data_IF_845920529197
#
_entry.id   IF_845920529197
#
_cell.length_a   1.000
_cell.length_b   1.000
_cell.length_c   1.000
_cell.angle_alpha   90.00
_cell.angle_beta   90.00
_cell.angle_gamma   90.00
#
_symmetry.space_group_name_H-M   'P 1'
#
loop_
_entity.id
_entity.type
_entity.pdbx_description
1 polymer ?
#
# COMPACT_ATOMS: atom_id res chain seq x y z
N UNK A 1 -7.63 21.02 -6.21
CA UNK A 1 -6.46 21.75 -6.94
C UNK A 1 -6.83 22.56 -7.78
N UNK A 2 -8.12 22.70 -8.23
CA UNK A 2 -8.57 23.83 -9.11
C UNK A 2 -8.24 25.52 -8.29
N UNK A 3 -9.28 24.77 -7.29
CA UNK A 3 -9.47 26.51 -6.14
C UNK A 3 -7.90 26.97 -5.73
N UNK A 4 -7.34 26.22 -5.25
CA UNK A 4 -5.79 25.96 -4.98
C UNK A 4 -4.90 26.64 -6.01
N UNK A 5 -4.80 26.31 -7.26
CA UNK A 5 -4.24 26.92 -8.45
C UNK A 5 -4.85 28.30 -8.55
N UNK A 6 -6.60 28.02 -8.82
CA UNK A 6 -6.90 29.79 -8.75
C UNK A 6 -6.14 31.17 -7.91
N UNK A 7 -6.00 30.38 -6.32
CA UNK A 7 -5.38 31.16 -5.84
C UNK A 7 -4.33 31.75 -5.63
N UNK A 8 -3.33 30.41 -5.95
CA UNK A 8 -1.93 30.53 -6.22
C UNK A 8 -1.46 31.61 -7.58
N UNK A 9 -2.29 31.93 -8.30
CA UNK A 9 -2.09 32.31 -9.50
C UNK A 9 -2.93 34.03 -9.62
N UNK A 10 -3.66 33.85 -9.28
CA UNK A 10 -4.39 35.34 -8.83
C UNK A 10 -3.97 36.05 -7.79
N UNK A 11 -3.79 35.28 -6.82
CA UNK A 11 -3.58 35.87 -5.47
C UNK A 11 -1.88 35.84 -4.95
N UNK A 12 -1.13 34.43 -5.22
CA UNK A 12 0.46 34.61 -3.99
C UNK A 12 1.11 34.46 -5.19
N UNK A 13 1.10 34.36 -6.72
CA UNK A 13 2.02 34.46 -7.58
C UNK A 13 2.80 35.77 -7.41
N UNK A 14 1.91 37.07 -7.76
CA UNK A 14 2.04 38.06 -7.43
C UNK A 14 2.67 39.01 -6.22
N UNK A 15 2.11 38.21 -5.51
CA UNK A 15 2.12 39.13 -3.92
C UNK A 15 3.58 38.73 -3.37
N UNK A 16 3.84 37.34 -3.71
CA UNK A 16 5.31 37.05 -3.18
C UNK A 16 6.20 36.70 -4.27
N UNK A 17 6.35 37.44 -4.95
CA UNK A 17 7.26 37.29 -5.61
C UNK A 17 9.11 36.69 -5.40
N UNK A 18 8.73 37.16 -4.25
CA UNK A 18 10.22 37.29 -3.65
C UNK A 18 10.60 35.21 -2.67
N UNK A 19 9.49 34.56 -3.20
CA UNK A 19 9.57 33.26 -2.58
C UNK A 19 9.55 32.55 -4.01
N UNK A 20 10.41 33.18 -5.22
CA UNK A 20 10.47 32.66 -6.58
C UNK A 20 10.92 30.70 -6.53
N UNK A 21 11.80 30.48 -5.94
CA UNK A 21 11.80 29.28 -5.50
C UNK A 21 11.10 28.30 -5.18
N UNK A 22 9.99 28.37 -4.08
CA UNK A 22 8.84 28.24 -3.12
C UNK A 22 7.98 27.81 -4.68
N UNK A 23 7.64 29.18 -4.99
CA UNK A 23 6.41 28.93 -6.26
C UNK A 23 6.98 28.41 -7.46
N UNK A 24 8.14 28.16 -7.66
CA UNK A 24 8.94 26.89 -8.70
C UNK A 24 8.66 25.13 -7.99
N UNK A 25 9.04 25.40 -7.04
CA UNK A 25 8.77 23.96 -6.32
C UNK A 25 7.07 23.61 -6.18
N UNK A 26 6.24 24.44 -5.82
CA UNK A 26 5.21 24.11 -6.08
C UNK A 26 4.23 24.03 -7.25
N UNK A 27 4.54 24.63 -8.17
CA UNK A 27 4.67 24.36 -9.46
C UNK A 27 4.80 23.20 -10.01
N UNK A 28 5.85 22.40 -9.48
CA UNK A 28 6.66 21.46 -9.94
C UNK A 28 5.61 20.55 -9.41
N UNK A 29 5.27 20.81 -7.38
CA UNK A 29 4.41 19.89 -7.09
C UNK A 29 3.20 19.51 -7.91
N UNK A 30 2.51 20.42 -7.87
CA UNK A 30 1.23 20.36 -8.74
C UNK A 30 1.25 19.85 -9.89
N UNK A 31 2.62 19.86 -10.77
CA UNK A 31 2.60 19.28 -12.38
C UNK A 31 2.66 17.65 -12.13
N UNK A 32 3.31 17.38 -11.07
CA UNK A 32 3.66 15.92 -11.02
C UNK A 32 2.44 15.12 -10.17
N UNK A 33 1.88 15.89 -8.71
CA UNK A 33 0.54 15.40 -8.36
C UNK A 33 -0.30 15.17 -9.37
N UNK A 34 -0.23 15.96 -10.46
CA UNK A 34 -1.56 15.92 -11.40
C UNK A 34 -1.54 14.86 -12.44
N UNK A 35 0.27 14.68 -12.92
CA UNK A 35 0.33 13.80 -13.63
C UNK A 35 -0.09 12.20 -12.65
N UNK A 36 0.77 12.05 -11.86
CA UNK A 36 1.30 10.75 -11.16
C UNK A 36 -1.23 10.50 -10.66
N UNK A 37 -1.42 11.43 -10.42
CA UNK A 37 -3.19 11.13 -10.08
C UNK A 37 -3.64 11.04 -11.30
N UNK A 38 -3.35 11.27 -12.78
CA UNK A 38 -4.08 10.79 -13.90
C UNK A 38 -3.67 9.96 -14.42
N UNK A 39 -2.04 8.79 -13.93
CA UNK A 39 -1.73 7.80 -14.35
C UNK A 39 -2.08 6.91 -13.49
N UNK A 40 -2.70 7.18 -11.95
CA UNK A 40 -3.41 6.41 -11.08
C UNK A 40 -4.46 6.24 -11.61
N UNK A 41 -5.08 6.82 -12.27
CA UNK A 41 -6.56 6.67 -12.93
C UNK A 41 -6.50 5.24 -14.10
N UNK A 42 -5.84 5.91 -14.87
CA UNK A 42 -5.68 5.23 -16.30
C UNK A 42 -4.62 4.06 -16.36
N UNK A 43 -3.86 3.70 -15.73
CA UNK A 43 -3.14 2.51 -15.53
C UNK A 43 -3.83 1.92 -15.02
N UNK A 44 -3.33 0.24 -16.11
CA UNK A 44 -3.79 -0.94 -15.59
C UNK A 44 -3.53 -1.26 -14.31
N UNK A 45 -4.29 -1.87 -13.01
CA UNK A 45 -3.53 -2.11 -11.78
C UNK A 45 -2.79 -3.20 -11.48
N UNK A 46 -2.87 -4.04 -12.27
CA UNK A 46 -2.32 -5.46 -12.39
C UNK A 46 -3.74 -6.29 -12.25
N UNK A 47 -4.13 -6.30 -13.46
CA UNK A 47 -5.34 -7.45 -13.57
C UNK A 47 -5.07 -8.76 -13.79
N UNK A 48 -5.63 -9.85 -12.74
CA UNK A 48 -5.02 -11.00 -13.27
C UNK A 48 -5.08 -11.77 -14.60
N UNK A 49 -4.58 -12.44 -15.30
CA UNK A 49 -4.77 -13.28 -16.40
C UNK A 49 -5.71 -14.32 -16.03
N UNK A 50 -6.69 -14.46 -16.89
CA UNK A 50 -7.82 -15.20 -17.18
C UNK A 50 -7.51 -16.11 -18.22
N UNK A 51 -7.63 -17.21 -17.68
CA UNK A 51 -7.53 -18.70 -18.87
C UNK A 51 -8.10 -18.45 -20.37
N UNK A 52 -6.98 -18.66 -20.99
CA UNK A 52 -7.42 -18.85 -22.64
C UNK A 52 -8.50 -19.25 -22.92
N UNK A 53 -8.79 -20.38 -22.82
CA UNK A 53 -9.75 -21.46 -22.80
C UNK A 53 -10.44 -22.08 -21.88
N UNK A 54 -11.47 -22.72 -22.43
CA UNK A 54 -12.21 -23.82 -21.08
C UNK A 54 -11.40 -25.18 -20.56
N UNK A 55 -10.71 -25.47 -21.55
CA UNK A 55 -9.53 -26.46 -21.07
C UNK A 55 -9.08 -26.05 -20.24
N UNK A 56 -8.38 -25.05 -20.46
CA UNK A 56 -7.00 -24.69 -19.60
C UNK A 56 -8.02 -24.24 -18.05
N UNK A 57 -9.37 -23.64 -18.40
CA UNK A 57 -9.87 -23.65 -16.95
C UNK A 57 -10.26 -24.66 -16.29
N UNK A 58 -10.25 -25.77 -16.96
CA UNK A 58 -10.92 -27.04 -16.52
C UNK A 58 -9.53 -27.80 -15.86
N UNK A 59 -8.42 -27.72 -16.60
CA UNK A 59 -7.15 -28.27 -15.67
C UNK A 59 -6.68 -27.81 -14.86
N UNK A 60 -6.40 -26.18 -14.62
CA UNK A 60 -6.62 -25.63 -13.35
C UNK A 60 -7.39 -25.94 -12.20
N UNK A 61 -8.71 -26.33 -12.52
CA UNK A 61 -9.17 -26.61 -11.14
C UNK A 61 -9.33 -27.96 -10.82
N UNK A 62 -8.86 -28.51 -12.15
CA UNK A 62 -8.60 -30.36 -11.20
C UNK A 62 -7.09 -30.36 -10.49
N UNK A 63 -6.50 -29.70 -11.02
CA UNK A 63 -4.75 -29.53 -10.36
C UNK A 63 -5.06 -28.91 -9.03
N UNK A 64 -6.17 -27.43 -9.00
CA UNK A 64 -6.09 -27.20 -7.46
C UNK A 64 -6.98 -28.18 -6.57
N UNK A 65 -7.67 -28.95 -7.28
CA UNK A 65 -8.46 -30.00 -6.74
C UNK A 65 -7.72 -31.20 -6.28
N UNK A 66 -7.19 -31.82 -6.88
CA UNK A 66 -6.05 -32.59 -6.83
C UNK A 66 -4.61 -32.45 -5.97
N UNK A 67 -4.61 -31.15 -5.66
CA UNK A 67 -3.68 -30.55 -4.69
C UNK A 67 -4.18 -30.33 -3.68
N UNK A 68 -5.94 -30.06 -2.92
CA UNK A 68 -6.86 -29.99 -2.26
C UNK A 68 -6.38 -28.39 -1.86
N UNK A 69 -6.13 -27.95 -2.98
CA UNK A 69 -6.04 -26.14 -2.79
C UNK A 69 -7.27 -25.75 -3.09
N UNK A 70 -8.01 -26.47 -4.12
CA UNK A 70 -9.75 -25.29 -4.62
C UNK A 70 -9.98 -24.56 -3.34
N UNK A 71 -9.84 -23.32 -3.01
CA UNK A 71 -10.60 -22.74 -2.15
C UNK A 71 -10.13 -21.03 -2.71
N UNK A 72 -11.22 -20.21 -1.82
CA UNK A 72 -11.56 -18.68 -2.64
C UNK A 72 -10.39 -18.26 -2.19
N UNK A 73 -8.97 -18.79 -1.57
CA UNK A 73 -7.98 -18.05 -1.87
C UNK A 73 -6.72 -18.00 -2.75
N UNK A 74 -6.82 -19.48 -3.33
CA UNK A 74 -6.58 -20.06 -5.06
C UNK A 74 -6.90 -19.69 -6.51
N UNK A 75 -8.43 -19.68 -6.07
CA UNK A 75 -9.37 -19.25 -7.26
C UNK A 75 -10.60 -18.63 -6.98
N UNK A 76 -10.88 -17.74 -8.00
CA UNK A 76 -11.54 -16.98 -8.25
C UNK A 76 -13.19 -17.28 -8.68
N UNK A 77 -14.13 -17.58 -8.18
CA UNK A 77 -15.32 -17.77 -8.86
C UNK A 77 -15.76 -16.94 -9.63
N UNK A 78 -15.79 -15.78 -9.33
CA UNK A 78 -16.59 -14.30 -10.21
C UNK A 78 -15.46 -14.12 -11.87
N UNK A 79 -14.03 -14.38 -11.65
CA UNK A 79 -13.51 -14.27 -12.81
C UNK A 79 -12.67 -15.40 -13.09
N UNK A 80 -13.52 -16.83 -12.53
CA UNK A 80 -13.23 -18.00 -13.13
C UNK A 80 -11.75 -18.05 -13.95
N UNK A 81 -11.07 -17.74 -12.66
CA UNK A 81 -9.38 -17.83 -12.57
C UNK A 81 -8.98 -18.41 -11.77
N UNK A 82 -7.23 -18.04 -11.83
CA UNK A 82 -6.58 -19.13 -10.42
C UNK A 82 -6.06 -17.28 -10.07
N UNK A 83 -5.81 -17.65 -8.74
CA UNK A 83 -5.36 -16.00 -7.82
C UNK A 83 -4.23 -16.17 -7.83
N UNK A 84 -3.08 -15.14 -8.16
CA UNK A 84 -1.96 -14.98 -8.01
C UNK A 84 -2.23 -14.74 -6.44
N UNK A 85 -0.37 -15.32 -5.66
CA UNK A 85 -0.55 -14.92 -3.98
C UNK A 85 -0.88 -13.46 -3.99
N UNK A 86 -1.11 -13.16 -3.05
CA UNK A 86 -1.54 -11.94 -2.76
C UNK A 86 -2.73 -10.67 -3.43
N UNK A 87 -3.30 -11.55 -4.39
CA UNK A 87 -4.39 -10.87 -5.38
C UNK A 87 -5.90 -11.37 -4.53
N UNK A 88 -6.42 -10.20 -5.26
CA UNK A 88 -8.04 -9.73 -4.60
C UNK A 88 -9.13 -9.71 -5.42
N UNK A 89 -10.21 -10.23 -6.08
CA UNK A 89 -11.04 -9.59 -6.36
C UNK A 89 -11.52 -8.66 -5.75
N UNK A 90 -11.82 -7.40 -6.55
CA UNK A 90 -12.39 -6.22 -6.00
C UNK A 90 -14.22 -5.81 -6.75
N UNK A 91 -15.20 -6.21 -6.19
CA UNK A 91 -16.28 -6.16 -6.47
C UNK A 91 -16.77 -5.18 -7.38
N UNK A 92 -15.99 -3.53 -7.44
CA UNK A 92 -16.49 -2.26 -7.99
C UNK A 92 -15.80 -2.38 -8.22
N UNK A 93 -14.50 -3.07 -9.48
CA UNK A 93 -13.94 -2.98 -10.19
C UNK A 93 -14.43 -4.38 -11.06
N UNK A 94 -15.07 -4.97 -10.50
CA UNK A 94 -15.17 -6.84 -11.07
C UNK A 94 -13.92 -7.34 -11.61
N UNK A 95 -12.76 -7.31 -10.88
CA UNK A 95 -11.94 -8.24 -11.68
C UNK A 95 -11.06 -8.79 -10.43
N UNK A 96 -9.68 -9.41 -10.21
CA UNK A 96 -8.74 -9.52 -9.70
C UNK A 96 -7.90 -8.89 -9.67
N UNK A 97 -7.23 -8.26 -9.06
CA UNK A 97 -6.23 -7.39 -9.18
C UNK A 97 -5.02 -7.82 -8.48
N UNK A 98 -4.08 -7.92 -8.86
CA UNK A 98 -2.61 -8.89 -8.44
C UNK A 98 -1.73 -7.84 -7.39
N UNK A 99 -1.18 -8.71 -6.47
CA UNK A 99 -0.91 -7.71 -5.09
C UNK A 99 -1.32 -6.59 -4.97
N UNK A 100 -2.55 -6.79 -4.90
CA UNK A 100 -3.78 -5.84 -4.56
C UNK A 100 -3.86 -4.99 -3.07
N UNK A 101 -3.22 -3.15 -3.25
CA UNK A 101 -3.51 -2.74 -2.04
C UNK A 101 -4.81 -2.63 -1.79
N UNK A 102 -5.85 -1.39 -2.67
CA UNK A 102 -6.94 -1.35 -1.80
C UNK A 102 -7.93 -0.86 -2.96
N UNK A 103 -8.84 -0.52 -3.03
CA UNK A 103 -9.68 -0.01 -4.04
C UNK A 103 -10.14 1.36 -3.33
N UNK A 104 -9.71 2.29 -4.57
CA UNK A 104 -9.67 3.91 -3.96
C UNK A 104 -10.63 4.42 -4.61
N UNK A 105 -12.17 5.11 -3.96
CA UNK A 105 -12.69 5.86 -4.70
C UNK A 105 -12.25 6.92 -5.07
N UNK A 106 -11.16 7.98 -4.36
CA UNK A 106 -10.87 9.07 -5.39
C UNK A 106 -9.61 8.92 -6.71
N UNK A 107 -9.78 7.83 -7.00
CA UNK A 107 -8.77 7.47 -8.00
C UNK A 107 -9.58 7.11 -9.12
N UNK A 108 -10.88 6.51 -8.48
CA UNK A 108 -11.82 6.12 -9.03
C UNK A 108 -11.21 4.12 -9.92
N UNK A 109 -10.25 3.90 -9.12
CA UNK A 109 -9.61 2.33 -9.77
C UNK A 109 -8.77 1.72 -8.47
N UNK A 110 -8.68 0.41 -8.78
CA UNK A 110 -7.52 -0.25 -7.88
C UNK A 110 -6.19 0.26 -7.82
N UNK A 111 -5.55 -0.19 -6.83
CA UNK A 111 -3.83 0.60 -6.55
C UNK A 111 -3.85 -1.08 -6.28
N UNK A 112 -2.90 -1.12 -7.03
CA UNK A 112 -2.52 -2.64 -7.29
C UNK A 112 -0.98 -3.04 -7.69
N UNK A 113 -0.29 -3.99 -7.98
CA UNK A 113 0.76 -3.91 -8.73
C UNK A 113 1.63 -2.88 -9.76
N UNK A 114 0.80 -2.52 -10.92
CA UNK A 114 1.13 -1.76 -11.83
C UNK A 114 0.98 -0.55 -11.48
N UNK A 115 -0.21 0.74 -10.80
CA UNK A 115 -0.17 1.32 -10.57
C UNK A 115 0.13 1.72 -8.89
N UNK A 116 0.72 1.20 -8.18
CA UNK A 116 1.04 1.62 -6.92
C UNK A 116 1.75 2.70 -6.43
N UNK A 117 3.01 2.50 -7.70
CA UNK A 117 4.11 3.93 -7.35
C UNK A 117 3.37 5.02 -7.95
N UNK A 118 2.34 4.93 -8.81
CA UNK A 118 2.07 6.60 -9.20
C UNK A 118 0.87 6.75 -7.92
N UNK A 119 0.38 5.95 -7.52
CA UNK A 119 -0.22 6.30 -6.13
C UNK A 119 0.52 7.02 -5.06
N UNK A 120 1.41 6.41 -4.32
CA UNK A 120 2.42 7.13 -3.99
C UNK A 120 2.81 8.45 -4.16
N UNK A 121 3.27 8.50 -5.39
CA UNK A 121 4.16 9.77 -5.65
C UNK A 121 3.04 11.07 -5.76
N UNK A 122 1.69 10.48 -5.87
CA UNK A 122 0.57 11.18 -6.33
C UNK A 122 0.40 12.09 -4.94
N UNK A 123 -0.10 10.99 -4.20
CA UNK A 123 -0.12 11.62 -2.45
C UNK A 123 1.17 12.40 -1.78
N UNK A 124 2.42 12.07 -1.91
CA UNK A 124 3.31 12.71 -1.82
C UNK A 124 3.68 13.79 -2.14
N UNK A 125 3.74 14.06 -3.65
CA UNK A 125 3.33 15.38 -4.31
C UNK A 125 2.41 16.03 -3.61
N UNK A 126 1.05 15.69 -3.45
CA UNK A 126 0.13 16.11 -2.73
C UNK A 126 0.26 16.47 -1.22
N UNK A 127 0.77 16.37 -0.49
CA UNK A 127 1.21 16.66 0.36
C UNK A 127 2.50 17.52 0.35
N UNK A 128 3.38 17.39 -0.12
CA UNK A 128 4.36 18.64 -0.30
C UNK A 128 3.25 19.98 -1.14
N UNK A 129 2.94 19.63 -2.12
CA UNK A 129 2.10 20.90 -2.84
C UNK A 129 1.23 21.83 -1.82
N UNK A 130 0.59 20.87 -0.74
CA UNK A 130 -0.26 21.37 0.05
C UNK A 130 0.70 22.41 1.66
N UNK A 131 1.54 21.80 1.97
CA UNK A 131 2.44 22.84 2.54
C UNK A 131 3.20 23.67 2.04
N UNK A 132 3.68 23.78 0.65
CA UNK A 132 3.92 25.18 -0.21
C UNK A 132 3.27 26.35 -0.43
N UNK A 133 1.91 25.30 -0.45
CA UNK A 133 0.37 26.40 -0.76
C UNK A 133 0.17 27.09 1.01
N UNK A 134 0.56 26.02 2.13
CA UNK A 134 0.23 26.89 3.47
C UNK A 134 1.35 27.99 3.33
N UNK A 135 2.11 27.39 3.30
CA UNK A 135 3.30 28.37 3.33
C UNK A 135 3.34 29.80 3.04
N UNK A 136 3.13 29.89 1.61
CA UNK A 136 2.84 30.71 0.08
C UNK A 136 1.54 31.75 0.62
N UNK A 137 0.63 30.84 1.46
CA UNK A 137 -0.47 31.72 1.68
C UNK A 137 -0.02 31.92 2.87
N UNK A 138 0.65 31.99 3.77
CA UNK A 138 1.32 32.47 5.55
C UNK A 138 2.33 33.78 4.89
N UNK A 139 3.29 33.53 4.04
CA UNK A 139 3.98 34.64 3.59
C UNK A 139 2.96 35.45 2.92
N UNK A 140 2.29 35.59 2.25
CA UNK A 140 1.55 37.05 1.96
C UNK A 140 0.78 37.23 3.24
N UNK A 141 -0.01 36.75 3.74
CA UNK A 141 -0.87 37.43 5.05
C UNK A 141 0.58 38.05 6.09
N UNK A 142 1.74 37.54 5.85
CA UNK A 142 2.93 37.72 6.85
C UNK A 142 3.48 39.26 6.08
N UNK A 143 3.29 39.35 4.98
CA UNK A 143 3.52 41.14 4.16
C UNK A 143 3.07 41.76 4.21
N UNK A 144 1.56 41.77 4.37
CA UNK A 144 0.44 42.98 4.56
C UNK A 144 0.51 43.18 6.10
N UNK A 145 0.26 44.54 6.02
CA UNK A 145 -0.04 45.52 7.38
C UNK A 145 -2.14 45.31 7.13
N UNK A 146 -2.81 44.25 8.23
CA UNK A 146 -4.09 44.64 8.26
C UNK A 146 -4.22 45.22 9.32
N UNK A 147 -5.35 46.34 9.31
CA UNK A 147 -5.94 47.13 10.47
C UNK A 147 -6.86 45.80 11.25
N UNK A 148 -6.43 46.19 12.47
CA UNK A 148 -7.10 45.29 13.67
C UNK A 148 -7.47 45.96 14.41
N UNK A 149 -7.94 47.34 13.86
CA UNK A 149 -8.39 47.78 14.51
C UNK A 149 -10.53 47.48 14.95
N UNK A 150 -11.12 47.60 15.82
CA UNK A 150 -12.47 46.82 16.36
C UNK A 150 -13.53 47.64 15.13
N UNK A 151 -13.34 48.72 14.91
CA UNK A 151 -14.25 49.95 13.63
C UNK A 151 -14.14 49.23 12.42
N UNK A 152 -12.96 48.31 12.34
CA UNK A 152 -12.97 47.72 10.58
C UNK A 152 -13.28 46.58 10.70
N UNK A 153 -13.61 45.96 11.93
CA UNK A 153 -13.68 44.16 11.84
C UNK A 153 -15.09 43.83 12.07
N UNK A 154 -15.86 43.11 11.44
CA UNK A 154 -17.08 42.75 11.55
C UNK A 154 -17.49 42.39 13.42
N UNK A 155 -18.78 42.89 13.79
CA UNK A 155 -18.72 42.64 15.18
C UNK A 155 -19.22 40.93 15.37
N UNK A 156 -19.75 40.45 14.80
CA UNK A 156 -19.90 39.62 14.49
C UNK A 156 -18.88 37.51 14.42
N UNK A 157 -17.72 38.54 14.33
CA UNK A 157 -16.77 37.19 14.12
C UNK A 157 -16.06 36.83 15.69
N UNK A 158 -16.21 35.82 15.35
CA UNK A 158 -16.02 35.24 16.69
C UNK A 158 -14.37 34.24 17.20
N UNK A 159 -13.57 34.83 16.14
CA UNK A 159 -12.14 34.67 16.15
C UNK A 159 -11.60 35.70 16.66
N UNK A 160 -10.04 35.67 17.18
CA UNK A 160 -9.14 36.23 17.18
C UNK A 160 -8.85 37.46 16.36
N UNK A 161 -8.58 38.95 16.86
CA UNK A 161 -8.74 40.26 15.95
C UNK A 161 -8.04 39.95 14.79
N UNK A 162 -6.55 39.21 14.92
CA UNK A 162 -5.69 38.93 13.72
C UNK A 162 -6.42 38.34 13.02
N UNK A 163 -7.04 36.95 12.99
CA UNK A 163 -7.54 35.97 12.03
C UNK A 163 -9.17 36.84 11.73
N UNK A 164 -9.69 37.37 12.46
CA UNK A 164 -11.48 38.18 11.52
C UNK A 164 -10.22 39.47 10.61
N UNK A 165 -8.97 39.97 10.75
CA UNK A 165 -8.82 40.82 9.79
C UNK A 165 -8.37 39.95 8.77
N UNK A 166 -7.62 38.59 8.79
CA UNK A 166 -7.14 38.34 7.81
C UNK A 166 -8.67 37.42 6.56
N UNK A 167 -9.04 37.30 7.93
CA UNK A 167 -10.36 36.47 7.04
C UNK A 167 -11.27 37.91 6.16
N UNK A 168 -11.82 38.89 6.72
CA UNK A 168 -12.27 39.84 6.20
C UNK A 168 -11.81 40.69 5.05
N UNK A 169 -10.16 40.46 4.97
CA UNK A 169 -9.07 40.96 3.62
C UNK A 169 -9.58 39.82 2.70
N UNK A 170 -9.12 38.60 2.73
CA UNK A 170 -9.26 37.24 1.93
C UNK A 170 -10.30 36.17 2.30
N UNK A 171 -11.51 36.45 2.22
CA UNK A 171 -12.25 35.44 2.70
C UNK A 171 -12.04 34.26 2.04
N UNK A 172 -11.72 34.23 0.69
CA UNK A 172 -11.50 33.12 -0.13
C UNK A 172 -10.47 32.26 0.26
N UNK A 173 -9.13 32.97 0.01
CA UNK A 173 -8.08 32.27 0.11
C UNK A 173 -7.68 31.69 1.32
N UNK A 174 -8.46 32.41 2.56
CA UNK A 174 -8.33 31.58 3.55
C UNK A 174 -9.13 30.45 4.29
N UNK A 175 -10.34 30.60 3.32
CA UNK A 175 -11.01 29.31 3.05
C UNK A 175 -10.61 28.11 2.57
N UNK A 176 -9.81 28.25 1.71
CA UNK A 176 -9.10 27.74 0.62
C UNK A 176 -7.92 26.71 0.89
N UNK A 177 -7.15 27.67 2.20
CA UNK A 177 -6.17 27.28 2.86
C UNK A 177 -6.33 26.41 3.88
N UNK A 178 -7.09 26.65 4.66
CA UNK A 178 -7.93 26.17 6.25
C UNK A 178 -8.68 24.36 5.32
N UNK A 179 -9.05 24.24 4.07
CA UNK A 179 -9.30 23.21 3.51
C UNK A 179 -8.15 22.36 3.31
N UNK A 180 -7.46 23.12 2.70
CA UNK A 180 -5.96 22.30 2.75
C UNK A 180 -5.33 21.97 3.61
N UNK A 181 -4.84 22.55 4.42
CA UNK A 181 -4.73 22.40 5.57
C UNK A 181 -5.07 21.24 6.88
N UNK A 182 -6.28 21.29 6.66
CA UNK A 182 -7.66 20.24 7.13
C UNK A 182 -7.14 18.44 6.18
N UNK A 183 -7.06 19.00 5.01
CA UNK A 183 -7.21 17.87 3.99
C UNK A 183 -5.26 17.58 4.28
N UNK A 184 -4.44 17.87 4.92
CA UNK A 184 -3.32 17.36 5.15
C UNK A 184 -3.24 16.95 6.38
N UNK A 185 -3.84 16.78 7.19
CA UNK A 185 -3.90 16.04 8.49
C UNK A 185 -4.00 14.64 8.18
N UNK A 186 -4.80 13.82 7.32
CA UNK A 186 -5.33 12.86 6.93
C UNK A 186 -3.99 12.37 5.71
N UNK A 187 -3.99 13.01 4.94
CA UNK A 187 -3.22 12.67 3.69
C UNK A 187 -1.81 12.26 4.23
N UNK A 188 -1.06 12.73 5.27
CA UNK A 188 0.26 12.66 6.17
C UNK A 188 -0.36 11.49 7.26
N UNK A 189 -1.50 10.93 7.41
CA UNK A 189 -1.41 9.46 8.34
C UNK A 189 -1.42 8.57 6.72
N UNK A 190 -2.06 9.03 6.08
CA UNK A 190 -2.26 7.92 4.67
C UNK A 190 -0.82 7.40 4.32
N UNK A 191 0.08 8.85 3.94
CA UNK A 191 0.79 8.34 3.40
C UNK A 191 2.61 7.57 3.94
N UNK A 192 1.83 8.06 5.65
CA UNK A 192 3.06 7.36 6.45
C UNK A 192 2.64 6.14 6.54
N UNK A 193 1.35 5.30 7.03
CA UNK A 193 1.09 4.84 6.52
C UNK A 193 1.46 3.58 5.40
N UNK A 194 1.15 3.76 4.42
CA UNK A 194 2.07 3.56 3.26
C UNK A 194 3.16 3.46 3.15
N UNK A 195 3.88 4.44 3.48
CA UNK A 195 5.29 4.42 3.55
C UNK A 195 6.00 2.77 4.65
N UNK A 196 4.90 2.74 5.64
CA UNK A 196 5.59 1.78 6.84
C UNK A 196 5.22 0.57 6.10
N UNK A 197 4.50 0.44 5.19
CA UNK A 197 3.68 -0.86 4.63
C UNK A 197 4.49 -1.64 3.86
N UNK A 198 4.69 -0.43 2.59
CA UNK A 198 6.23 -0.39 2.07
C UNK A 198 7.65 -1.16 2.24
N UNK A 199 7.95 -0.16 3.36
CA UNK A 199 8.86 -0.56 4.51
C UNK A 199 8.87 -2.19 4.61
N UNK A 200 8.20 -2.59 5.27
CA UNK A 200 7.86 -4.20 5.70
C UNK A 200 7.16 -4.84 4.47
N UNK A 201 7.34 -4.37 3.53
CA UNK A 201 7.18 -5.37 2.00
C UNK A 201 5.16 -6.05 2.32
N UNK A 202 4.53 -5.36 3.47
CA UNK A 202 3.05 -5.68 2.85
C UNK A 202 1.90 -4.55 2.33
N UNK A 203 0.81 -5.00 2.03
CA UNK A 203 -0.18 -4.36 1.18
C UNK A 203 -1.17 -3.85 2.32
N UNK A 204 -1.72 -2.98 2.24
CA UNK A 204 -3.27 -2.85 3.04
C UNK A 204 -4.21 -3.54 3.27
N UNK A 205 -4.10 -4.60 1.82
CA UNK A 205 -5.20 -5.37 2.03
C UNK A 205 -4.09 -6.37 3.04
N UNK A 206 -2.75 -7.20 3.07
CA UNK A 206 -2.58 -7.97 4.22
C UNK A 206 -2.85 -7.19 5.45
N UNK A 207 -2.41 -5.91 6.14
CA UNK A 207 -2.11 -5.73 7.04
C UNK A 207 -3.99 -5.70 7.99
N UNK A 208 -4.74 -5.21 6.57
CA UNK A 208 -6.09 -5.51 7.33
C UNK A 208 -6.81 -7.01 7.37
N UNK A 209 -5.77 -7.76 7.33
CA UNK A 209 -6.32 -9.07 6.85
C UNK A 209 -5.43 -9.93 7.86
N UNK A 210 -4.78 -9.38 8.35
CA UNK A 210 -2.96 -9.90 9.24
C UNK A 210 -3.65 -11.87 10.21
N UNK A 211 -5.23 -11.43 10.61
CA UNK A 211 -5.45 -12.70 10.88
C UNK A 211 -5.60 -13.87 10.23
N UNK A 212 -5.90 -13.47 9.13
CA UNK A 212 -6.69 -14.84 7.60
C UNK A 212 -5.54 -14.63 6.84
N UNK A 213 -5.02 -14.38 6.58
CA UNK A 213 -3.16 -14.39 5.62
C UNK A 213 -2.09 -15.84 6.41
N UNK A 214 -2.54 -16.44 6.67
CA UNK A 214 -1.49 -17.22 7.75
C UNK A 214 0.13 -17.44 7.15
N UNK A 215 0.56 -16.80 6.20
CA UNK A 215 2.29 -16.64 5.83
C UNK A 215 2.57 -15.54 6.71
N UNK A 216 1.77 -14.21 7.62
CA UNK A 216 1.84 -13.75 8.31
C UNK A 216 1.56 -13.69 9.72
N UNK A 217 1.26 -15.31 10.36
CA UNK A 217 1.13 -16.09 11.32
C UNK A 217 -0.52 -15.64 11.11
N UNK A 218 -1.13 -15.86 10.60
CA UNK A 218 -2.82 -16.29 11.01
C UNK A 218 -3.28 -17.36 11.68
N UNK A 219 -4.81 -17.72 11.68
CA UNK A 219 -4.87 -19.00 12.20
C UNK A 219 -4.85 -20.19 11.69
N UNK A 220 -4.36 -21.02 12.21
CA UNK A 220 -4.13 -22.39 11.37
C UNK A 220 -5.30 -22.74 10.24
N UNK A 221 -4.91 -23.84 9.73
CA UNK A 221 -6.02 -23.80 8.27
C UNK A 221 -5.61 -22.61 7.26
N UNK A 222 -5.12 -22.10 7.70
CA UNK A 222 -4.61 -20.87 6.34
C UNK A 222 -3.15 -20.71 6.59
N UNK A 223 -2.43 -21.21 7.31
CA UNK A 223 -0.91 -21.44 7.47
C UNK A 223 -0.34 -21.35 6.07
N UNK A 224 1.13 -21.05 5.48
CA UNK A 224 1.72 -21.64 5.02
C UNK A 224 1.48 -23.21 4.14
N UNK A 225 1.22 -23.82 4.90
CA UNK A 225 0.82 -25.79 5.37
C UNK A 225 -0.81 -25.65 4.60
N UNK A 226 -1.50 -24.91 4.40
CA UNK A 226 -2.74 -24.94 3.81
C UNK A 226 -2.93 -24.03 2.46
N UNK A 227 -1.42 -23.14 2.04
CA UNK A 227 -0.97 -22.34 1.03
C UNK A 227 -0.29 -23.17 0.46
N UNK A 228 0.82 -23.56 0.63
CA UNK A 228 1.72 -24.60 -0.02
C UNK A 228 1.63 -25.88 0.86
N UNK A 229 1.54 -26.69 -0.13
CA UNK A 229 1.04 -28.02 0.52
C UNK A 229 1.97 -28.85 1.24
N UNK A 230 1.27 -29.84 2.24
CA UNK A 230 1.83 -30.91 3.10
C UNK A 230 2.68 -31.70 2.48
N UNK A 231 4.15 -31.64 2.22
CA UNK A 231 5.09 -32.14 2.73
C UNK A 231 5.92 -32.63 3.60
N UNK A 232 5.15 -32.38 5.24
CA UNK A 232 5.99 -33.30 6.51
C UNK A 232 6.22 -34.56 6.48
N UNK A 233 6.73 -35.62 6.57
CA UNK A 233 7.67 -36.60 6.33
C UNK A 233 7.15 -37.10 7.86
N UNK A 234 6.07 -37.94 7.96
CA UNK A 234 6.03 -38.71 9.47
C UNK A 234 7.79 -38.86 9.68
N UNK A 235 8.07 -38.29 11.16
CA UNK A 235 8.82 -39.21 12.23
C UNK A 235 8.13 -38.80 13.44
N UNK A 236 7.01 -40.06 13.64
CA UNK A 236 7.39 -40.69 14.99
C UNK A 236 6.21 -39.76 16.14
N UNK A 237 5.42 -39.93 16.37
CA UNK A 237 5.57 -39.83 17.87
C UNK A 237 3.61 -40.88 17.58
N UNK A 238 3.04 -41.79 18.45
CA UNK A 238 2.03 -42.55 17.88
C UNK A 238 1.09 -41.80 19.51
N UNK A 239 0.27 -41.24 19.24
CA UNK A 239 -1.68 -41.39 20.25
C UNK A 239 -2.74 -41.41 19.72
N UNK A 240 -3.09 -42.27 19.63
CA UNK A 240 -4.66 -42.21 19.45
C UNK A 240 -5.48 -41.20 19.67
N UNK A 241 -6.42 -40.74 18.96
CA UNK A 241 -7.79 -40.18 19.73
C UNK A 241 -8.73 -39.78 18.84
N UNK A 242 -9.79 -40.86 18.44
CA UNK A 242 -11.11 -40.38 17.70
C UNK A 242 -12.26 -40.06 18.73
N UNK A 243 -12.25 -38.54 18.02
CA UNK A 243 -13.91 -37.69 18.24
C UNK A 243 -13.92 -37.44 17.28
N UNK A 244 -15.37 -37.35 16.45
CA UNK A 244 -16.35 -36.96 16.82
C UNK A 244 -17.10 -35.91 17.08
N UNK A 245 -17.87 -35.37 16.29
CA UNK A 245 -18.88 -34.29 16.14
C UNK A 245 -19.76 -34.20 17.36
N UNK A 246 -19.88 -32.48 17.98
CA UNK A 246 -20.88 -32.50 18.88
C UNK A 246 -20.76 -30.82 18.83
N UNK A 247 -22.39 -30.53 18.37
CA UNK A 247 -22.85 -29.66 18.77
C UNK A 247 -23.21 -29.11 20.56
N UNK A 248 -22.51 -27.90 21.10
CA UNK A 248 -22.80 -27.64 21.82
C UNK A 248 -22.63 -25.88 22.64
N UNK A 249 -23.37 -25.29 22.87
CA UNK A 249 -24.07 -23.97 22.78
C UNK A 249 -23.02 -23.41 24.41
N UNK A 250 -22.83 -22.02 24.37
CA UNK A 250 -22.80 -21.21 25.48
C UNK A 250 -21.84 -19.70 25.21
N UNK A 251 -22.98 -18.92 25.24
CA UNK A 251 -23.17 -18.15 26.85
C UNK A 251 -22.74 -16.59 26.55
N UNK A 252 -23.05 -15.94 26.07
CA UNK A 252 -23.01 -14.29 26.01
C UNK A 252 -23.17 -13.38 27.59
N UNK A 253 -21.98 -13.45 27.78
CA UNK A 253 -21.92 -12.46 29.76
C UNK A 253 -21.67 -11.04 28.94
N UNK A 254 -23.28 -10.27 28.94
CA UNK A 254 -22.63 -8.78 28.80
C UNK A 254 -22.19 -8.55 30.26
N UNK A 255 -20.91 -7.62 30.34
CA UNK A 255 -20.38 -7.02 31.18
C UNK A 255 -20.85 -5.48 31.27
N UNK A 256 -21.43 -4.59 31.79
CA UNK A 256 -21.44 -2.87 31.46
C UNK A 256 -20.58 -2.53 32.46
N UNK A 257 -19.53 -1.88 32.28
CA UNK A 257 -18.79 -1.17 32.53
C UNK A 257 -18.70 0.55 32.52
N UNK A 258 -19.26 0.81 33.60
CA UNK A 258 -19.48 2.36 33.51
C UNK A 258 -17.99 3.37 33.17
N UNK A 259 -17.98 4.63 33.03
CA UNK A 259 -17.30 5.42 32.25
C UNK A 259 -16.10 5.96 33.29
N UNK A 260 -14.99 5.43 33.06
CA UNK A 260 -13.90 6.18 33.79
C UNK A 260 -13.44 7.30 33.22
N UNK A 261 -13.17 8.36 33.74
CA UNK A 261 -13.02 9.94 33.65
C UNK A 261 -11.48 9.52 33.43
N UNK A 262 -10.42 9.91 31.99
CA UNK A 262 -9.34 9.95 31.20
C UNK A 262 -9.20 9.35 30.44
N UNK A 263 -9.22 10.42 29.56
CA UNK A 263 -8.36 10.03 28.09
C UNK A 263 -8.87 11.06 27.05
N UNK A 264 -8.00 12.19 26.86
CA UNK A 264 -8.00 12.75 25.74
C UNK A 264 -7.74 12.20 24.60
N UNK A 265 -6.82 11.38 24.13
CA UNK A 265 -6.24 10.75 23.36
C UNK A 265 -7.44 9.25 22.68
N UNK A 266 -8.36 8.94 23.48
CA UNK A 266 -9.45 8.28 22.94
C UNK A 266 -10.10 8.91 21.63
N UNK A 267 -10.66 10.04 21.89
CA UNK A 267 -11.82 10.80 20.87
C UNK A 267 -10.67 11.31 19.58
N UNK A 268 -9.42 11.77 19.74
CA UNK A 268 -8.92 11.76 18.43
C UNK A 268 -8.41 10.53 17.92
N UNK A 269 -7.97 9.59 18.18
CA UNK A 269 -7.59 8.28 18.07
C UNK A 269 -8.51 7.86 17.32
N UNK A 270 -9.70 7.78 17.80
CA UNK A 270 -11.23 7.35 17.20
C UNK A 270 -11.97 8.06 15.97
N UNK A 271 -11.63 9.79 16.44
CA UNK A 271 -11.41 10.64 14.86
C UNK A 271 -10.68 10.47 13.77
N UNK A 272 -9.82 10.50 14.27
CA UNK A 272 -8.66 9.62 13.00
C UNK A 272 -8.56 8.37 12.49
N UNK A 273 -9.62 7.05 13.06
CA UNK A 273 -9.87 6.24 12.27
C UNK A 273 -8.48 5.37 12.65
N UNK A 274 -7.63 6.05 13.75
CA UNK A 274 -5.78 4.98 14.56
C UNK A 274 -6.61 3.58 15.30
N UNK A 275 -7.95 4.25 15.93
CA UNK A 275 -8.40 3.21 16.68
C UNK A 275 -8.37 1.66 16.09
N UNK A 276 -8.27 1.48 14.81
CA UNK A 276 -8.17 0.49 14.10
C UNK A 276 -7.41 -0.28 14.38
N UNK A 277 -6.14 0.70 14.49
CA UNK A 277 -4.66 0.11 14.88
C UNK A 277 -4.23 -0.09 15.68
N UNK A 278 -5.01 0.55 17.15
CA UNK A 278 -4.54 0.94 18.29
C UNK A 278 -5.15 0.00 19.34
N UNK A 279 -6.61 -0.53 18.75
CA UNK A 279 -7.34 -1.66 19.81
C UNK A 279 -7.39 -3.05 19.12
N UNK A 280 -7.76 -3.87 20.63
CA UNK A 280 -8.11 -5.48 20.18
C UNK A 280 -7.29 -6.26 19.39
N UNK A 281 -8.19 -7.02 18.71
CA UNK A 281 -7.61 -8.06 17.95
C UNK A 281 -6.44 -7.77 16.75
N UNK A 282 -6.74 -6.15 16.20
CA UNK A 282 -5.63 -6.00 15.23
C UNK A 282 -4.53 -5.67 16.28
N UNK A 283 -4.04 -5.52 17.28
CA UNK A 283 -2.78 -5.44 17.95
C UNK A 283 -2.27 -7.10 18.61
N UNK A 284 -3.55 -7.84 18.64
CA UNK A 284 -3.04 -9.20 19.25
C UNK A 284 -2.40 -10.02 17.85
N UNK A 285 -3.69 -9.45 16.52
CA UNK A 285 -2.64 -10.14 15.22
C UNK A 285 -2.07 -9.80 14.99
N UNK A 286 -1.35 -8.08 14.99
CA UNK A 286 0.03 -7.75 14.56
C UNK A 286 1.28 -8.31 15.79
N UNK A 287 0.64 -8.43 16.95
CA UNK A 287 1.68 -9.31 18.09
C UNK A 287 1.81 -11.33 17.79
N UNK A 288 0.86 -11.54 16.78
CA UNK A 288 0.98 -12.85 16.36
C UNK A 288 1.81 -12.65 14.75
N UNK A 289 1.67 -12.07 14.33
CA UNK A 289 1.93 -11.34 12.99
C UNK A 289 3.50 -10.98 13.00
N UNK A 290 4.07 -10.41 13.79
CA UNK A 290 5.25 -10.33 14.60
C UNK A 290 6.10 -11.94 15.09
N UNK A 291 5.17 -12.74 15.48
CA UNK A 291 5.64 -14.21 15.17
C UNK A 291 6.26 -15.02 14.29
N UNK A 292 5.46 -14.46 12.94
CA UNK A 292 5.44 -15.36 12.06
C UNK A 292 6.67 -14.19 11.07
N UNK A 293 7.79 -15.00 10.31
CA UNK A 293 8.49 -14.25 9.26
C UNK A 293 7.61 -13.74 7.84
N UNK A 294 7.45 -12.41 7.72
CA UNK A 294 7.12 -11.79 6.29
C UNK A 294 8.14 -12.78 5.64
N UNK A 295 7.67 -13.40 4.25
CA UNK A 295 8.63 -14.37 3.69
C UNK A 295 9.11 -13.43 2.28
N UNK A 296 8.08 -12.34 2.28
CA UNK A 296 8.78 -11.04 1.08
C UNK A 296 9.56 -10.23 2.15
N UNK A 297 9.88 -9.84 3.13
CA UNK A 297 10.39 -9.32 3.93
C UNK A 297 11.79 -9.40 3.56
N UNK A 298 12.61 -8.68 2.58
CA UNK A 298 14.04 -8.37 2.24
C UNK A 298 14.90 -7.33 3.75
N UNK A 299 14.07 -6.44 4.27
CA UNK A 299 14.71 -5.36 5.48
C UNK A 299 14.06 -4.05 4.46
N UNK A 300 14.24 -3.14 5.28
CA UNK A 300 13.76 -1.88 4.83
C UNK A 300 14.51 -1.57 3.69
N UNK A 301 15.71 -1.17 3.08
CA UNK A 301 16.23 -1.06 1.91
C UNK A 301 15.78 -1.94 0.99
N UNK A 302 16.06 -2.94 0.76
CA UNK A 302 15.25 -4.24 0.28
C UNK A 302 13.56 -4.13 -0.40
N UNK A 303 13.24 -4.01 0.80
CA UNK A 303 11.82 -4.13 0.69
C UNK A 303 11.34 -2.46 -0.01
N UNK A 304 12.01 -1.57 0.14
CA UNK A 304 12.16 -0.13 -0.82
C UNK A 304 12.19 -0.38 -2.31
N UNK A 305 13.54 -0.73 -2.53
CA UNK A 305 14.15 -1.48 -4.06
C UNK A 305 13.46 -2.41 -4.88
N UNK A 306 12.31 -3.26 -3.89
CA UNK A 306 11.51 -4.28 -4.40
C UNK A 306 9.94 -3.49 -5.19
N UNK A 307 9.60 -2.63 -4.05
CA UNK A 307 8.62 -1.88 -4.57
C UNK A 307 8.79 -0.35 -5.88
N UNK A 308 10.01 -0.03 -5.48
CA UNK A 308 10.15 0.14 -7.37
C UNK A 308 10.62 -0.06 -7.88
N UNK A 309 11.31 -1.56 -7.69
CA UNK A 309 11.63 -2.34 -9.00
C UNK A 309 10.72 -3.32 -9.47
N UNK A 310 9.18 -3.29 -9.13
CA UNK A 310 8.37 -3.95 -9.57
C UNK A 310 8.59 -5.57 -8.99
N UNK A 311 9.37 -5.97 -8.23
CA UNK A 311 9.66 -7.23 -7.65
C UNK A 311 10.28 -7.76 -8.70
N UNK A 312 11.26 -7.27 -9.15
CA UNK A 312 12.62 -7.60 -10.01
C UNK A 312 13.81 -7.82 -8.86
N UNK A 313 13.83 -7.39 -7.82
CA UNK A 313 14.42 -7.39 -6.45
C UNK A 313 14.27 -8.60 -6.04
N UNK A 314 13.40 -9.11 -6.02
CA UNK A 314 12.82 -10.47 -5.22
C UNK A 314 12.72 -11.72 -6.62
N UNK A 315 13.13 -11.55 -7.69
CA UNK A 315 13.15 -12.10 -9.00
C UNK A 315 11.48 -12.73 -9.05
N UNK A 316 10.48 -11.91 -9.00
CA UNK A 316 9.10 -12.46 -8.92
C UNK A 316 8.10 -11.63 -9.45
N UNK A 317 7.39 -12.30 -10.79
CA UNK A 317 5.90 -11.87 -11.86
C UNK A 317 4.99 -11.98 -10.58
N UNK A 318 4.51 -11.05 -9.65
CA UNK A 318 3.44 -11.33 -9.13
C UNK A 318 2.13 -11.07 -9.33
N UNK A 319 1.85 -11.09 -10.96
CA UNK A 319 0.77 -11.35 -12.02
C UNK A 319 0.63 -13.25 -12.33
N UNK A 320 2.05 -13.79 -11.94
CA UNK A 320 2.28 -15.15 -11.97
C UNK A 320 2.68 -16.12 -10.88
N UNK A 321 2.49 -15.01 -9.55
CA UNK A 321 3.19 -15.47 -8.22
C UNK A 321 2.27 -16.52 -7.82
N UNK A 322 2.28 -18.11 -7.26
CA UNK A 322 1.12 -18.75 -6.95
C UNK A 322 1.74 -19.46 -5.67
N UNK A 323 3.55 -19.42 -5.91
CA UNK A 323 3.65 -20.17 -4.70
C UNK A 323 4.88 -18.86 -3.54
N UNK A 324 5.20 -19.86 -2.67
CA UNK A 324 6.35 -19.42 -2.02
C UNK A 324 7.39 -20.44 -2.02
N UNK A 325 8.50 -19.80 -2.28
CA UNK A 325 9.65 -21.06 -2.06
C UNK A 325 9.89 -21.63 -0.49
N UNK A 326 9.93 -22.74 -0.48
CA UNK A 326 10.20 -23.92 0.27
C UNK A 326 11.17 -22.82 1.55
N UNK A 327 12.54 -22.08 0.80
CA UNK A 327 13.37 -21.92 1.62
C UNK A 327 13.42 -19.97 2.01
N UNK A 328 12.28 -20.02 1.38
CA UNK A 328 11.66 -18.23 1.40
C UNK A 328 12.34 -17.55 0.25
N UNK A 329 11.50 -16.30 -0.32
CA UNK A 329 12.32 -15.10 -0.77
C UNK A 329 13.79 -14.79 -1.06
N UNK A 330 14.14 -14.89 0.10
CA UNK A 330 15.74 -14.35 0.97
C UNK A 330 16.69 -15.40 0.52
N UNK A 331 16.36 -16.00 0.29
CA UNK A 331 17.14 -17.47 0.58
C UNK A 331 17.59 -17.89 -1.23
N UNK A 332 16.10 -17.99 -1.51
CA UNK A 332 16.35 -17.81 -3.14
C UNK A 332 16.95 -17.13 -3.86
N UNK A 333 17.24 -16.13 -3.65
CA UNK A 333 17.57 -14.82 -3.77
C UNK A 333 18.96 -14.88 -4.33
N UNK A 334 19.38 -15.29 -2.83
CA UNK A 334 20.88 -16.03 -2.43
C UNK A 334 21.69 -16.86 -3.35
N UNK A 335 20.53 -17.45 -3.48
CA UNK A 335 20.80 -18.79 -4.43
C UNK A 335 21.47 -18.16 -5.92
N UNK A 336 20.07 -17.51 -6.42
CA UNK A 336 20.41 -17.41 -7.63
C UNK A 336 21.33 -15.95 -8.02
N UNK A 337 21.67 -15.22 -7.31
CA UNK A 337 23.39 -14.23 -6.80
C UNK A 337 24.46 -15.15 -7.18
N UNK A 338 24.30 -16.58 -6.27
CA UNK A 338 25.68 -17.28 -6.19
C UNK A 338 25.67 -18.06 -7.46
N UNK A 339 24.40 -18.73 -8.02
CA UNK A 339 24.48 -18.85 -9.65
C UNK A 339 24.71 -18.17 -11.05
N UNK A 340 24.38 -16.95 -10.41
CA UNK A 340 25.11 -15.79 -11.52
C UNK A 340 26.50 -15.84 -11.35
N UNK A 341 27.04 -15.27 -10.25
CA UNK A 341 28.75 -14.65 -10.17
C UNK A 341 28.98 -16.42 -10.30
N UNK A 342 28.75 -17.60 -10.24
CA UNK A 342 29.76 -18.65 -10.65
C UNK A 342 29.60 -19.00 -12.25
N UNK A 343 28.27 -18.71 -12.82
CA UNK A 343 27.84 -18.51 -14.52
C UNK A 343 29.28 -17.53 -15.05
N UNK A 344 28.99 -16.30 -13.96
CA UNK A 344 29.86 -15.36 -14.79
C UNK A 344 31.28 -15.69 -14.83
N UNK A 345 31.98 -16.33 -13.53
CA UNK A 345 33.02 -17.05 -13.78
C UNK A 345 33.42 -18.35 -14.75
N UNK A 346 32.32 -18.70 -15.24
CA UNK A 346 32.49 -20.19 -16.05
C UNK A 346 32.52 -19.10 -17.70
N UNK A 347 31.99 -17.89 -17.84
CA UNK A 347 31.54 -17.28 -18.97
C UNK A 347 33.16 -16.18 -19.40
N UNK A 348 34.24 -16.30 -18.40
CA UNK A 348 35.39 -15.77 -18.51
C UNK A 348 35.33 -13.96 -18.67
N UNK A 349 34.95 -13.56 -17.53
CA UNK A 349 35.33 -12.57 -17.44
C UNK A 349 35.04 -11.03 -18.04
N UNK A 350 35.56 -10.67 -19.71
CA UNK A 350 35.37 -10.08 -20.50
C UNK A 350 33.73 -10.23 -21.46
N UNK A 351 32.89 -11.14 -21.18
CA UNK A 351 31.53 -11.60 -21.62
C UNK A 351 30.81 -11.69 -20.64
N UNK A 352 31.00 -11.67 -19.34
CA UNK A 352 30.05 -11.29 -17.95
C UNK A 352 30.01 -9.72 -17.94
N UNK A 353 31.55 -8.68 -17.96
CA UNK A 353 31.38 -7.03 -17.82
C UNK A 353 30.12 -6.57 -18.81
N UNK A 354 30.39 -7.48 -19.85
CA UNK A 354 29.15 -6.61 -20.68
C UNK A 354 27.73 -6.78 -20.67
N UNK A 355 27.38 -7.94 -19.82
CA UNK A 355 26.48 -8.34 -19.92
C UNK A 355 25.74 -7.71 -18.32
N UNK A 356 26.90 -7.07 -17.60
CA UNK A 356 26.17 -6.59 -15.90
C UNK A 356 26.54 -5.31 -16.28
N UNK A 357 26.74 -4.68 -17.13
CA UNK A 357 26.77 -3.44 -17.85
C UNK A 357 25.69 -3.01 -18.26
N UNK A 358 25.32 -4.17 -19.26
CA UNK A 358 23.62 -3.72 -20.04
C UNK A 358 22.52 -3.93 -19.21
N UNK A 359 22.81 -4.56 -18.07
CA UNK A 359 21.86 -4.95 -17.17
C UNK A 359 21.38 -3.52 -15.99
N UNK A 360 22.87 -2.80 -15.57
CA UNK A 360 23.06 -1.80 -14.77
C UNK A 360 22.28 -0.20 -15.79
N UNK A 361 22.18 -0.52 -17.19
CA UNK A 361 21.62 0.81 -18.01
C UNK A 361 20.76 0.55 -18.69
N UNK A 362 19.80 -0.36 -17.80
CA UNK A 362 18.54 -0.61 -18.43
C UNK A 362 18.17 -1.12 -19.63
N UNK A 363 18.90 -1.32 -20.80
CA UNK A 363 18.81 -1.91 -22.23
C UNK A 363 18.82 -3.12 -22.52
N UNK A 364 19.14 -4.61 -21.91
CA UNK A 364 18.49 -5.64 -21.57
C UNK A 364 17.34 -5.99 -21.66
N UNK A 365 16.71 -6.64 -23.39
CA UNK A 365 15.63 -7.02 -23.49
C UNK A 365 15.85 -8.13 -22.30
N UNK A 366 13.85 -8.20 -22.30
CA UNK A 366 13.70 -9.22 -21.39
C UNK A 366 13.48 -10.82 -21.79
N UNK A 367 14.58 -11.34 -21.57
CA UNK A 367 14.41 -13.40 -21.15
C UNK A 367 15.59 -13.27 -20.43
N UNK A 368 15.33 -13.65 -19.25
CA UNK A 368 15.81 -14.53 -18.16
C UNK A 368 14.83 -14.67 -16.99
N UNK A 369 14.78 -15.81 -17.03
CA UNK A 369 13.62 -16.67 -15.78
C UNK A 369 13.21 -15.62 -14.49
N UNK A 370 12.10 -15.16 -14.74
CA UNK A 370 10.82 -14.94 -13.74
C UNK A 370 11.21 -16.45 -12.63
N UNK A 371 11.50 -16.49 -10.98
CA UNK A 371 11.06 -17.41 -10.39
C UNK A 371 9.79 -18.69 -11.09
N UNK A 372 10.52 -19.90 -11.57
CA UNK A 372 9.65 -20.82 -11.99
C UNK A 372 8.79 -21.15 -10.78
N UNK A 373 7.77 -21.59 -11.01
CA UNK A 373 6.50 -22.08 -9.69
C UNK A 373 7.42 -23.67 -9.81
N UNK A 374 7.12 -24.41 -8.35
CA UNK A 374 7.26 -25.57 -7.95
C UNK A 374 7.04 -26.80 -8.28
N UNK A 375 6.13 -26.40 -9.33
CA UNK A 375 5.33 -27.99 -10.04
C UNK A 375 5.12 -28.05 -11.64
N UNK A 376 6.46 -27.69 -12.19
CA UNK A 376 6.78 -28.29 -13.23
C UNK A 376 7.94 -29.48 -13.49
N UNK A 377 7.97 -30.14 -12.46
CA UNK A 377 9.22 -31.23 -12.39
C UNK A 377 7.91 -32.26 -12.03
#
# INVERSE_FOLDING_TARGET
>A
MIWVLYCWVTRLLNQTESHAFTHLSFGLAVGLCAYNFFRAITLDPGICPKPASDGELKSIIEDLASEGRLNGQTFCIQCMARKPLRSKHCRVCDRCISRSDHHCPWVWNCVGMNNHRQFILFVTTLVIGIILFDYLTYAFFSGISVSSSPADISPSCILPAELCAITAYDTFLVSVAMWATLQLSWTIVLLASQFWQIARQMTTLEVSNLGRYGFMGGRGGSSLSGQAGHRHSHRGADTEDTALVSDAASSHTHHHGAPCAGCGSGFLMNLLGLDRFTKGKAVDGLARASKASNPFDLGLVGNCKDFWSAGRELGVEYEKLYDVPLEGFREAKRRREREDADEDRALGGRKGLRKTLFMGLGLGGSSRAGYEPVSQV
#
